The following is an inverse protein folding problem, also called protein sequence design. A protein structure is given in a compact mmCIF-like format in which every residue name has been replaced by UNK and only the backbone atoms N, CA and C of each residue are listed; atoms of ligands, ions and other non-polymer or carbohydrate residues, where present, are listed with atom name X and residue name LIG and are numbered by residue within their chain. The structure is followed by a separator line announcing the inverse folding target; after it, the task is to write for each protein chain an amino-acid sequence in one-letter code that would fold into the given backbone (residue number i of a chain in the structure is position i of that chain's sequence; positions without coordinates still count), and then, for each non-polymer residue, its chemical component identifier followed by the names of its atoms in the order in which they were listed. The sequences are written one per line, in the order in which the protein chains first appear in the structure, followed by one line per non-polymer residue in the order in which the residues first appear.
data_IF_900734928622
#
_entry.id   IF_900734928622
#
_cell.length_a   1.000
_cell.length_b   1.000
_cell.length_c   1.000
_cell.angle_alpha   90.00
_cell.angle_beta   90.00
_cell.angle_gamma   90.00
#
_symmetry.space_group_name_H-M   'P 1'
#
loop_
_entity.id
_entity.type
_entity.pdbx_description
1 polymer ?
#
# COMPACT_ATOMS: atom_id res chain seq x y z
N UNK A 1 -7.76 16.87 4.76
CA UNK A 1 -8.55 15.97 4.97
C UNK A 1 -9.00 15.56 3.41
N UNK A 2 -9.71 16.18 2.27
CA UNK A 2 -9.84 15.50 1.30
C UNK A 2 -8.62 14.69 0.42
N UNK A 3 -7.46 15.04 0.34
CA UNK A 3 -6.36 14.21 0.49
C UNK A 3 -6.22 12.64 0.59
N UNK A 4 -6.28 12.73 2.32
CA UNK A 4 -6.73 11.65 2.58
C UNK A 4 -7.77 10.89 2.70
N UNK A 5 -9.06 11.44 1.93
CA UNK A 5 -10.01 10.54 1.78
C UNK A 5 -9.85 9.98 0.43
N UNK A 6 -9.55 10.81 -0.83
CA UNK A 6 -9.18 10.32 -1.72
C UNK A 6 -7.82 8.94 -1.46
N UNK A 7 -6.75 8.93 -1.57
CA UNK A 7 -5.70 8.20 -1.19
C UNK A 7 -6.63 6.82 -0.37
N UNK A 8 -7.10 7.30 0.49
CA UNK A 8 -7.79 5.72 1.57
C UNK A 8 -8.73 5.15 0.29
N UNK A 9 -10.08 5.77 -0.34
CA UNK A 9 -10.38 5.20 -1.16
C UNK A 9 -9.61 4.44 -2.44
N UNK A 10 -8.76 5.42 -2.92
CA UNK A 10 -8.15 4.43 -3.85
C UNK A 10 -7.31 2.75 -3.43
N UNK A 11 -6.19 2.96 -1.90
CA UNK A 11 -6.18 1.92 -1.39
C UNK A 11 -7.27 0.83 -1.18
N UNK A 12 -8.37 1.42 -0.81
CA UNK A 12 -9.75 0.34 -1.13
C UNK A 12 -10.00 -0.47 -2.31
N UNK A 13 -9.96 0.71 -3.19
CA UNK A 13 -10.46 0.09 -4.67
C UNK A 13 -9.39 -1.04 -5.13
N UNK A 14 -7.86 -0.73 -4.50
CA UNK A 14 -6.72 -1.34 -5.35
C UNK A 14 -6.12 -2.48 -4.26
N UNK A 15 -6.63 -2.36 -2.90
CA UNK A 15 -6.54 -3.86 -2.29
C UNK A 15 -6.90 -4.95 -2.47
N UNK A 16 -7.80 -5.55 -3.33
CA UNK A 16 -7.86 -7.04 -4.18
C UNK A 16 -6.62 -7.49 -4.82
N UNK A 17 -6.21 -6.40 -5.45
CA UNK A 17 -5.14 -6.78 -6.53
C UNK A 17 -3.90 -7.00 -5.90
N UNK A 18 -3.71 -6.68 -4.62
CA UNK A 18 -2.47 -6.74 -3.41
C UNK A 18 -2.83 -7.53 -2.87
N UNK A 19 -4.22 -7.88 -2.36
CA UNK A 19 -4.61 -9.11 -2.30
C UNK A 19 -4.14 -10.72 -2.84
N UNK A 20 -4.17 -10.33 -4.01
CA UNK A 20 -4.62 -11.71 -5.14
C UNK A 20 -2.83 -11.33 -5.88
N UNK A 21 -2.14 -10.76 -5.49
CA UNK A 21 -0.53 -10.66 -5.21
C UNK A 21 0.20 -11.22 -4.42
N UNK A 22 -0.14 -10.67 -3.39
CA UNK A 22 0.05 -11.70 -1.86
C UNK A 22 0.08 -13.18 -1.87
N UNK A 23 -1.10 -13.23 -1.73
CA UNK A 23 -1.80 -14.74 -2.04
C UNK A 23 -1.36 -15.91 -3.53
N UNK A 24 -0.64 -15.50 -4.12
CA UNK A 24 -0.41 -16.06 -5.78
C UNK A 24 0.64 -17.53 -5.19
N UNK A 25 -0.25 -18.51 -5.94
CA UNK A 25 0.66 -19.79 -5.98
C UNK A 25 2.02 -19.31 -6.41
N UNK A 26 3.45 -20.44 -6.42
CA UNK A 26 4.47 -19.62 -6.31
C UNK A 26 4.80 -20.08 -8.10
N UNK A 27 4.21 -20.90 -8.73
CA UNK A 27 4.11 -20.62 -10.49
C UNK A 27 3.70 -19.53 -10.85
N UNK A 28 2.80 -18.66 -9.92
CA UNK A 28 2.38 -17.61 -10.73
C UNK A 28 3.41 -16.30 -10.08
N UNK A 29 3.79 -16.62 -9.21
CA UNK A 29 5.10 -15.61 -8.92
C UNK A 29 6.21 -15.19 -10.21
N UNK A 30 6.22 -16.11 -10.72
CA UNK A 30 7.19 -15.81 -11.96
C UNK A 30 6.88 -15.05 -12.63
N UNK A 31 5.39 -15.23 -13.50
CA UNK A 31 4.68 -14.06 -14.70
C UNK A 31 4.52 -12.85 -13.42
N UNK A 32 4.56 -12.38 -12.47
CA UNK A 32 4.22 -11.48 -11.96
C UNK A 32 5.74 -10.75 -11.45
N UNK A 33 6.80 -11.33 -11.39
CA UNK A 33 7.99 -10.73 -11.40
C UNK A 33 8.57 -10.10 -12.69
N UNK A 34 8.02 -11.33 -13.65
CA UNK A 34 8.44 -10.94 -15.50
C UNK A 34 7.38 -9.50 -15.49
N UNK A 35 6.26 -9.65 -14.98
CA UNK A 35 5.58 -8.56 -15.22
C UNK A 35 6.08 -6.78 -14.46
N UNK A 36 6.37 -7.39 -12.97
CA UNK A 36 7.39 -6.13 -12.73
C UNK A 36 8.36 -5.70 -13.44
N UNK A 37 8.87 -6.71 -13.63
CA UNK A 37 10.74 -6.13 -14.45
C UNK A 37 10.04 -5.59 -15.70
N UNK A 38 9.12 -5.72 -16.36
CA UNK A 38 8.37 -5.05 -17.57
C UNK A 38 7.98 -3.83 -17.51
N UNK A 39 6.97 -3.57 -16.44
CA UNK A 39 6.45 -1.98 -15.72
C UNK A 39 7.88 -1.12 -15.60
N UNK A 40 8.90 -1.70 -14.82
CA UNK A 40 9.96 -0.76 -14.73
C UNK A 40 10.90 -0.40 -15.85
N UNK A 41 11.04 -1.69 -16.95
CA UNK A 41 11.83 -1.52 -17.89
C UNK A 41 11.17 -0.16 -19.09
N UNK A 42 9.67 -0.75 -19.00
CA UNK A 42 8.86 0.46 -20.01
C UNK A 42 9.18 1.71 -19.22
N UNK A 43 9.30 2.00 -18.11
CA UNK A 43 9.30 3.23 -17.48
C UNK A 43 11.04 3.97 -17.35
N UNK A 44 11.94 3.82 -17.84
CA UNK A 44 13.35 4.16 -17.38
C UNK A 44 13.02 5.58 -17.35
N UNK A 45 12.30 6.62 -17.49
CA UNK A 45 12.36 7.54 -16.97
C UNK A 45 11.70 8.17 -15.58
N UNK A 46 11.41 7.43 -15.04
CA UNK A 46 10.45 7.35 -13.91
C UNK A 46 11.35 6.58 -12.56
N UNK A 47 11.82 7.44 -11.65
CA UNK A 47 11.95 7.23 -10.38
C UNK A 47 10.59 6.65 -9.65
N UNK A 48 10.94 5.90 -8.30
CA UNK A 48 9.96 5.83 -7.79
C UNK A 48 8.64 6.91 -7.00
N UNK A 49 9.36 8.44 -7.19
CA UNK A 49 8.96 9.12 -7.15
C UNK A 49 7.90 9.81 -8.16
N UNK A 50 7.95 9.49 -9.63
CA UNK A 50 7.52 9.83 -10.91
C UNK A 50 6.82 8.84 -11.34
N UNK A 51 6.83 7.76 -10.96
CA UNK A 51 5.92 6.57 -10.44
C UNK A 51 4.94 6.69 -10.34
N UNK A 52 5.12 7.90 -9.62
CA UNK A 52 3.48 8.38 -8.47
C UNK A 52 3.19 10.06 -9.12
N UNK A 53 3.32 10.52 -10.55
CA UNK A 53 2.89 11.69 -11.05
C UNK A 53 2.90 11.29 -12.67
N UNK A 54 3.21 10.15 -13.19
CA UNK A 54 2.81 9.49 -13.72
C UNK A 54 1.24 9.44 -14.12
N UNK A 55 0.75 10.36 -14.82
CA UNK A 55 -1.05 10.73 -14.94
C UNK A 55 -1.25 8.84 -15.70
N UNK A 56 -1.47 8.16 -14.47
CA UNK A 56 -1.95 6.75 -15.00
C UNK A 56 -3.36 6.72 -15.51
N UNK A 57 -4.16 8.27 -15.15
CA UNK A 57 -5.57 7.99 -15.85
C UNK A 57 -5.87 7.35 -16.93
N UNK A 58 -5.10 7.70 -18.20
CA UNK A 58 -5.03 7.16 -19.77
C UNK A 58 -4.69 5.50 -19.62
N UNK A 59 -3.70 5.88 -18.96
CA UNK A 59 -2.49 4.25 -18.75
C UNK A 59 -3.43 3.13 -18.27
N UNK A 60 -3.19 3.70 -17.12
CA UNK A 60 -4.43 2.43 -16.24
C UNK A 60 -5.79 1.95 -17.17
N UNK A 61 -6.43 3.64 -17.48
CA UNK A 61 -7.64 3.02 -18.15
C UNK A 61 -7.60 2.36 -18.90
N UNK A 62 -6.70 2.76 -20.23
CA UNK A 62 -6.21 1.87 -21.23
C UNK A 62 -6.45 0.04 -21.00
N UNK A 63 -4.72 0.45 -19.41
CA UNK A 63 -5.15 -1.44 -18.76
C UNK A 63 -6.19 -1.77 -17.92
N UNK A 64 -7.34 -1.05 -17.78
CA UNK A 64 -8.01 -1.10 -16.82
C UNK A 64 -9.22 -1.61 -17.91
N UNK A 65 -9.01 -1.20 -19.30
CA UNK A 65 -10.38 -1.75 -20.17
C UNK A 65 -9.37 -2.70 -21.29
N UNK A 66 -8.30 -2.61 -21.32
CA UNK A 66 -7.46 -3.74 -22.29
C UNK A 66 -8.44 -5.42 -21.48
N UNK A 67 -8.53 -6.57 -22.78
CA UNK A 67 -9.02 -8.02 -22.18
C UNK A 67 -7.68 -8.58 -21.37
N UNK A 68 -7.90 -9.09 -19.91
CA UNK A 68 -7.21 -9.84 -19.11
C UNK A 68 -6.28 -10.91 -20.03
N UNK A 69 -7.22 -11.76 -21.01
CA UNK A 69 -6.60 -12.47 -21.79
C UNK A 69 -5.45 -12.43 -22.96
N UNK A 70 -5.27 -10.84 -22.96
CA UNK A 70 -4.59 -10.41 -23.58
C UNK A 70 -2.91 -10.25 -23.54
N UNK A 71 -2.22 -10.73 -23.95
CA UNK A 71 -0.83 -10.36 -23.39
C UNK A 71 0.10 -8.84 -24.23
N UNK A 72 1.09 -8.86 -24.03
CA UNK A 72 1.92 -7.58 -24.61
C UNK A 72 3.68 -7.91 -23.82
N UNK A 73 4.22 -7.94 -25.27
CA UNK A 73 5.62 -8.51 -24.98
C UNK A 73 5.42 -9.67 -24.24
N UNK A 74 4.50 -11.04 -24.21
CA UNK A 74 4.39 -12.01 -24.15
C UNK A 74 3.97 -12.46 -22.51
N UNK A 75 3.62 -11.17 -21.93
CA UNK A 75 3.33 -11.24 -20.75
C UNK A 75 1.66 -10.78 -20.61
N UNK A 76 0.67 -11.85 -19.71
CA UNK A 76 -0.49 -11.45 -19.72
C UNK A 76 -0.95 -9.67 -19.27
N UNK A 77 -1.65 -9.27 -19.63
CA UNK A 77 -2.30 -7.82 -19.44
C UNK A 77 -2.57 -8.06 -17.77
N UNK A 78 -3.22 -9.12 -17.25
CA UNK A 78 -3.58 -9.63 -16.30
C UNK A 78 -2.68 -9.19 -15.22
N UNK A 79 -1.50 -9.97 -15.53
CA UNK A 79 -0.10 -9.82 -14.39
C UNK A 79 0.69 -8.94 -14.45
N UNK A 80 0.68 -7.54 -15.79
CA UNK A 80 0.72 -6.61 -15.38
C UNK A 80 -0.52 -5.68 -14.40
N UNK A 81 -1.90 -5.60 -14.94
CA UNK A 81 -2.48 -4.81 -14.16
C UNK A 81 -2.67 -5.40 -12.71
N UNK A 82 -2.09 -6.43 -12.31
CA UNK A 82 -2.29 -6.72 -11.06
C UNK A 82 -1.09 -6.33 -10.09
N UNK A 83 -0.04 -5.97 -11.07
CA UNK A 83 1.34 -5.55 -10.03
C UNK A 83 1.22 -4.17 -9.81
N UNK A 84 0.88 -3.55 -11.20
CA UNK A 84 0.68 -1.88 -11.35
C UNK A 84 -0.51 -1.79 -10.15
N UNK A 85 -1.40 -2.00 -10.00
CA UNK A 85 -2.65 -2.03 -8.98
C UNK A 85 -2.01 -2.24 -7.65
N UNK A 86 -1.77 -3.00 -7.51
CA UNK A 86 -1.10 -3.50 -5.96
C UNK A 86 -0.08 -2.25 -5.57
N UNK A 87 0.59 -1.54 -6.78
CA UNK A 87 1.98 -0.86 -6.08
C UNK A 87 1.26 0.62 -6.08
N UNK A 88 0.20 0.34 -6.82
CA UNK A 88 -0.70 1.88 -6.39
C UNK A 88 -1.35 1.32 -5.00
N UNK A 89 -1.69 0.44 -4.68
CA UNK A 89 -2.65 0.27 -3.33
C UNK A 89 -1.78 0.18 -2.07
N UNK A 90 -0.11 -0.17 -2.60
CA UNK A 90 1.37 0.20 -1.29
C UNK A 90 1.04 1.53 -1.14
N UNK A 91 1.27 2.43 -2.04
CA UNK A 91 1.77 3.92 -1.93
C UNK A 91 0.70 4.99 -1.39
N UNK A 92 -0.55 4.41 -2.29
CA UNK A 92 -2.06 5.09 -1.87
C UNK A 92 -2.23 5.02 0.13
N UNK A 93 -1.86 3.89 0.62
CA UNK A 93 -1.59 3.44 1.83
C UNK A 93 -0.77 4.96 2.56
N UNK A 94 0.37 4.73 2.03
CA UNK A 94 1.59 5.82 2.72
C UNK A 94 0.95 6.89 2.81
N UNK A 95 0.31 7.73 1.25
CA UNK A 95 -0.33 8.71 1.51
C UNK A 95 -1.21 8.89 2.26
N UNK A 96 -2.47 8.11 2.55
CA UNK A 96 -3.33 8.25 2.86
C UNK A 96 -2.94 8.15 4.73
N UNK A 97 -2.14 7.49 5.15
CA UNK A 97 -1.70 7.92 6.47
C UNK A 97 -0.74 8.79 6.46
N UNK A 98 -0.03 9.06 5.44
CA UNK A 98 0.97 11.18 5.65
C UNK A 98 0.19 11.42 5.53
N UNK A 99 -0.93 11.84 4.87
CA UNK A 99 -1.95 12.64 4.56
C UNK A 99 -2.38 13.59 6.12
N UNK A 100 -2.16 13.09 7.14
CA UNK A 100 -2.89 12.78 8.65
C UNK A 100 -1.61 13.30 9.61
N UNK A 101 -0.61 13.15 9.14
CA UNK A 101 1.02 13.38 9.71
C UNK A 101 1.00 15.04 9.97
N UNK A 102 0.70 15.65 10.89
CA UNK A 102 1.17 17.29 10.81
C UNK A 102 0.01 18.19 11.39
N UNK A 103 -1.10 17.15 11.27
CA UNK A 103 -2.48 17.73 11.49
C UNK A 103 -2.21 18.02 13.57
N UNK A 104 -1.74 19.20 13.95
CA UNK A 104 -2.04 19.71 15.72
C UNK A 104 -2.69 20.13 16.67
N UNK A 105 -3.81 20.57 15.63
CA UNK A 105 -5.12 21.56 16.00
C UNK A 105 -5.95 20.07 16.42
N UNK A 106 -7.15 20.49 17.17
CA UNK A 106 -7.99 19.67 17.17
C UNK A 106 -8.94 18.97 15.78
N UNK A 107 -8.92 17.77 15.28
CA UNK A 107 -9.29 17.32 14.16
C UNK A 107 -11.07 18.19 14.41
N UNK A 108 -11.36 19.22 13.57
CA UNK A 108 -12.74 19.44 13.28
C UNK A 108 -12.82 18.23 12.39
N UNK A 109 -13.08 16.62 13.25
CA UNK A 109 -13.36 15.87 12.55
C UNK A 109 -14.49 15.22 13.07
N UNK A 110 -15.93 15.31 12.81
CA UNK A 110 -16.59 14.28 13.60
C UNK A 110 -16.59 13.07 14.38
N UNK A 111 -16.01 12.26 13.55
CA UNK A 111 -15.27 11.18 14.03
C UNK A 111 -13.49 11.08 14.25
N UNK A 112 -13.05 11.36 15.50
CA UNK A 112 -11.48 10.75 15.72
C UNK A 112 -11.10 9.20 15.50
N UNK A 113 -12.06 8.79 16.04
CA UNK A 113 -12.13 7.10 15.66
C UNK A 113 -11.74 6.49 14.26
N UNK A 114 -12.90 7.18 13.40
CA UNK A 114 -12.82 6.56 12.42
C UNK A 114 -11.59 6.77 11.57
N UNK A 115 -10.88 8.20 11.93
CA UNK A 115 -9.93 8.55 11.35
C UNK A 115 -8.87 8.04 11.44
N UNK A 116 -8.62 7.68 12.77
CA UNK A 116 -7.54 7.48 13.10
C UNK A 116 -7.54 5.46 12.83
N UNK A 117 -8.67 5.01 12.95
CA UNK A 117 -9.06 3.85 12.58
C UNK A 117 -8.41 3.21 10.82
N UNK A 118 -8.51 4.05 10.48
CA UNK A 118 -8.70 4.24 8.81
C UNK A 118 -6.87 4.17 8.40
N UNK A 119 -6.15 4.91 9.54
CA UNK A 119 -4.34 4.67 9.21
C UNK A 119 -3.91 3.43 9.78
N UNK A 120 -4.65 3.11 10.84
CA UNK A 120 -4.49 1.80 11.11
C UNK A 120 -4.93 0.72 10.32
N UNK A 121 -5.72 0.90 9.42
CA UNK A 121 -6.03 -0.04 8.44
C UNK A 121 -5.21 -0.15 7.10
N UNK A 122 -4.66 1.08 6.92
CA UNK A 122 -3.47 1.39 5.99
C UNK A 122 -2.42 0.62 6.71
N UNK A 123 -2.02 0.59 7.57
CA UNK A 123 -0.40 -0.21 8.08
C UNK A 123 -0.66 -1.31 8.08
N UNK A 124 -2.09 -2.11 8.31
CA UNK A 124 -2.04 -3.28 8.12
C UNK A 124 -1.79 -4.02 6.66
N UNK A 125 -2.02 -3.13 5.92
CA UNK A 125 -1.61 -3.41 4.27
C UNK A 125 -0.44 -2.96 3.81
N UNK A 126 0.19 -2.22 4.55
CA UNK A 126 1.62 -1.87 4.75
C UNK A 126 2.70 -2.63 5.26
N UNK A 127 2.43 -3.52 6.53
CA UNK A 127 2.70 -4.68 7.29
C UNK A 127 2.83 -5.78 6.63
N UNK A 128 1.78 -5.87 5.78
CA UNK A 128 1.46 -7.60 4.92
C UNK A 128 3.12 -7.52 3.73
N UNK A 129 3.14 -6.60 3.31
CA UNK A 129 4.07 -5.98 2.31
C UNK A 129 5.47 -6.12 2.63
N UNK A 130 5.59 -5.88 4.11
CA UNK A 130 6.79 -6.06 4.38
C UNK A 130 7.59 -7.22 5.10
N UNK A 131 6.06 -8.28 5.03
CA UNK A 131 6.19 -9.62 5.89
C UNK A 131 6.73 -10.70 4.24
N UNK A 132 6.08 -10.09 3.20
CA UNK A 132 5.89 -10.85 2.06
C UNK A 132 7.72 -11.18 1.50
N UNK A 133 8.42 -12.15 1.46
CA UNK A 133 9.52 -12.48 1.49
C UNK A 133 10.08 -12.29 -0.43
N UNK A 134 9.27 -12.91 -0.85
CA UNK A 134 9.28 -12.69 -2.54
C UNK A 134 8.87 -11.16 -2.73
N UNK A 135 8.31 -10.21 -1.96
CA UNK A 135 8.47 -8.95 -2.45
C UNK A 135 9.66 -7.85 -2.55
N UNK A 136 10.62 -9.04 -1.53
CA UNK A 136 11.64 -7.92 -1.35
C UNK A 136 13.01 -8.21 -2.43
N UNK A 137 12.50 -9.49 -3.23
CA UNK A 137 12.73 -9.84 -4.53
C UNK A 137 12.56 -8.85 -5.51
N UNK A 138 11.44 -7.81 -5.35
CA UNK A 138 10.97 -7.02 -6.54
C UNK A 138 11.61 -5.23 -5.92
N UNK A 139 12.58 -4.96 -7.03
CA UNK A 139 13.52 -3.77 -6.81
C UNK A 139 12.67 -2.99 -7.07
N UNK A 140 12.44 -1.73 -6.44
CA UNK A 140 11.72 -0.47 -5.96
C UNK A 140 10.04 -1.04 -5.51
N UNK A 141 9.66 -1.69 -5.73
CA UNK A 141 7.81 -2.64 -5.78
C UNK A 141 7.51 -1.59 -4.19
N UNK A 142 7.83 -2.46 -2.97
CA UNK A 142 7.66 -2.20 -1.99
C UNK A 142 8.24 -1.19 -1.00
N UNK A 143 7.85 -0.04 -1.04
CA UNK A 143 8.19 1.20 0.50
C UNK A 143 8.88 0.63 1.87
N UNK A 144 9.90 -0.25 1.58
CA UNK A 144 9.89 -0.83 2.61
C UNK A 144 10.72 -0.44 3.99
N UNK A 145 11.45 0.64 3.58
CA UNK A 145 12.19 1.74 4.84
C UNK A 145 11.25 2.63 5.22
N UNK A 146 10.18 3.16 4.91
CA UNK A 146 9.19 3.60 5.69
C UNK A 146 8.52 3.48 6.82
N UNK A 147 7.84 1.99 6.62
CA UNK A 147 6.63 1.31 7.03
C UNK A 147 6.83 1.78 8.65
N UNK A 148 7.84 1.41 9.34
CA UNK A 148 8.42 0.97 10.54
C UNK A 148 7.86 2.18 11.21
N UNK A 149 8.55 3.32 10.14
CA UNK A 149 8.25 4.79 11.38
C UNK A 149 6.71 4.89 10.97
N UNK A 150 6.30 5.06 9.62
CA UNK A 150 4.17 5.03 9.98
C UNK A 150 3.70 4.56 10.53
N UNK A 151 4.10 3.11 11.13
CA UNK A 151 3.38 2.29 11.90
C UNK A 151 3.62 2.74 13.30
N UNK A 152 4.91 2.99 13.87
CA UNK A 152 5.09 3.84 15.26
C UNK A 152 4.56 5.24 15.09
N UNK A 153 4.06 6.02 13.94
CA UNK A 153 3.50 7.10 14.25
C UNK A 153 2.00 7.14 14.65
N UNK A 154 1.83 5.60 13.88
CA UNK A 154 0.07 5.93 13.84
C UNK A 154 -0.22 4.75 15.44
N UNK A 155 0.81 3.98 15.80
CA UNK A 155 0.94 3.42 17.23
C UNK A 155 0.24 5.11 18.42
N UNK A 156 1.76 5.62 17.69
CA UNK A 156 1.18 6.48 18.82
C UNK A 156 -0.10 7.44 19.07
N UNK A 157 -0.75 7.78 17.90
CA UNK A 157 -1.92 8.35 17.89
C UNK A 157 -3.29 7.70 18.39
N UNK A 158 -3.14 5.71 18.08
CA UNK A 158 -3.58 4.97 18.85
C UNK A 158 -3.83 4.74 20.04
N UNK A 159 -2.75 5.25 20.62
CA UNK A 159 -2.55 5.38 22.45
C UNK A 159 -2.68 6.65 22.89
N UNK A 160 -2.79 7.71 22.05
CA UNK A 160 -3.05 8.75 22.46
C UNK A 160 -4.57 9.17 22.83
N UNK A 161 -5.36 8.27 21.99
CA UNK A 161 -6.83 8.61 21.76
C UNK A 161 -7.31 6.88 22.95
N UNK A 162 -6.79 5.96 23.06
CA UNK A 162 -7.53 5.03 23.70
C UNK A 162 -8.78 5.45 24.85
N UNK A 163 -8.11 5.88 25.63
CA UNK A 163 -9.36 7.22 26.51
C UNK A 163 -10.63 7.37 26.17
N UNK A 164 -10.46 7.83 24.91
CA UNK A 164 -11.60 8.29 24.27
C UNK A 164 -12.53 6.93 23.19
N UNK A 165 -11.21 6.40 22.95
CA UNK A 165 -12.03 5.16 22.14
C UNK A 165 -11.49 4.07 22.02
N UNK A 166 -11.94 3.33 23.26
CA UNK A 166 -11.26 1.94 23.82
C UNK A 166 -10.65 0.97 22.69
N UNK A 167 -11.07 1.12 20.94
CA UNK A 167 -11.11 0.30 20.19
C UNK A 167 -9.56 0.51 19.63
N UNK A 168 -9.45 1.57 19.76
CA UNK A 168 -7.83 2.15 19.51
C UNK A 168 -6.68 1.62 19.89
N UNK A 169 -6.83 0.83 21.16
CA UNK A 169 -6.16 0.57 21.97
C UNK A 169 -5.79 -0.92 21.87
N UNK A 170 -6.86 -1.94 21.12
CA UNK A 170 -7.05 -3.41 20.60
C UNK A 170 -5.78 -2.54 19.30
N UNK A 171 -6.21 -2.13 18.04
CA UNK A 171 -5.42 -1.39 17.12
C UNK A 171 -4.40 -0.95 17.51
N UNK A 172 -4.12 -0.18 18.50
CA UNK A 172 -2.36 -0.61 19.12
C UNK A 172 -2.24 -1.80 19.31
N UNK A 173 -2.37 -2.71 20.18
CA UNK A 173 -1.62 -3.91 19.90
C UNK A 173 -1.55 -4.69 18.80
N UNK A 174 -2.44 -4.87 18.03
CA UNK A 174 -1.83 -5.18 16.43
C UNK A 174 -1.05 -5.05 16.06
N UNK A 175 -0.78 -3.33 16.08
CA UNK A 175 0.34 -2.55 14.99
C UNK A 175 1.50 -2.94 15.78
N UNK A 176 1.52 -3.02 16.69
CA UNK A 176 2.04 -3.46 17.83
C UNK A 176 3.44 -4.60 17.46
N UNK A 177 2.66 -5.95 17.79
CA UNK A 177 2.64 -6.92 16.71
C UNK A 177 3.34 -7.40 15.51
N UNK A 178 2.57 -6.63 14.70
CA UNK A 178 3.12 -6.09 13.35
C UNK A 178 4.48 -5.95 12.81
N UNK A 179 4.54 -4.44 13.79
CA UNK A 179 5.99 -3.84 14.03
C UNK A 179 6.70 -4.81 14.53
N UNK A 180 6.53 -5.54 15.41
CA UNK A 180 7.59 -6.39 15.68
C UNK A 180 8.16 -7.54 14.71
N UNK A 181 6.87 -8.08 14.30
CA UNK A 181 7.21 -9.25 13.37
C UNK A 181 8.29 -8.29 12.07
N UNK A 182 8.15 -7.19 11.28
CA UNK A 182 8.83 -6.53 10.85
C UNK A 182 9.97 -6.33 10.80
N UNK A 183 10.69 -5.91 12.36
CA UNK A 183 11.61 -5.98 13.10
C UNK A 183 12.71 -7.18 13.12
N UNK A 184 11.76 -8.02 12.97
CA UNK A 184 12.31 -9.75 13.21
C UNK A 184 12.41 -10.06 12.30
N UNK A 185 12.11 -9.50 11.54
CA UNK A 185 12.59 -9.57 9.86
C UNK A 185 13.89 -9.16 9.00
N UNK A 186 14.61 -8.16 9.74
CA UNK A 186 15.39 -7.15 9.31
C UNK A 186 16.75 -8.00 10.22
N UNK A 187 16.89 -8.39 10.95
CA UNK A 187 17.96 -9.03 11.67
C UNK A 187 17.91 -10.36 10.68
#
# INVERSE_FOLDING_TARGET
MLRAKYYGAETIITRPYLHYVYHCPGADQDVLKRAWTYIRSSKESLTASKLREADWGNSLEDLLESDPTQSRDGISTKAIRSMLLSHACMWSSIRSTKAFNGIRTRLKVTNIFGTIHAQFGNCLVLAQCCESVWFKDLDGFAPIHEVPKLLEETMHKCKTYSNLAPALGKDYQVLHKALYSIRGLQR
#
